data_IF_440628357885
#
_entry.id   IF_440628357885
#
_cell.length_a   1.000
_cell.length_b   1.000
_cell.length_c   1.000
_cell.angle_alpha   90.00
_cell.angle_beta   90.00
_cell.angle_gamma   90.00
#
_symmetry.space_group_name_H-M   'P 1'
#
loop_
_entity.id
_entity.type
_entity.pdbx_description
1 polymer ?
#
# COMPACT_ATOMS: atom_id res chain seq x y z
N UNK A 1 29.60 -2.75 15.74
CA UNK A 1 29.69 -1.98 14.35
C UNK A 1 29.03 -0.22 14.69
N UNK A 2 29.76 1.01 14.10
CA UNK A 2 29.29 2.37 14.10
C UNK A 2 28.42 2.59 13.18
N UNK A 3 27.00 3.25 13.20
CA UNK A 3 26.36 3.58 11.94
C UNK A 3 26.22 5.18 12.32
N UNK A 4 26.11 5.81 11.00
CA UNK A 4 26.40 7.48 11.19
C UNK A 4 24.80 8.18 10.30
N UNK A 5 24.13 8.97 10.94
CA UNK A 5 22.95 9.42 10.63
C UNK A 5 23.10 10.63 10.77
N UNK A 6 23.14 11.31 9.67
CA UNK A 6 22.89 13.00 9.25
C UNK A 6 21.42 13.36 9.72
N UNK A 7 21.93 14.86 9.89
CA UNK A 7 20.61 15.48 10.48
C UNK A 7 20.95 17.19 10.00
N UNK A 8 19.96 17.58 9.73
CA UNK A 8 20.19 19.39 9.63
C UNK A 8 19.85 19.91 11.40
N UNK A 9 20.56 20.41 11.74
CA UNK A 9 20.82 21.06 12.87
C UNK A 9 19.02 21.73 13.24
N UNK A 10 18.31 22.14 12.36
CA UNK A 10 16.71 22.78 12.48
C UNK A 10 16.17 21.36 13.28
N UNK A 11 16.47 20.05 12.79
CA UNK A 11 15.89 19.00 12.92
C UNK A 11 15.78 18.48 14.09
N UNK A 12 17.27 18.33 14.43
CA UNK A 12 17.64 18.25 15.28
C UNK A 12 17.22 18.67 16.94
N UNK A 13 17.78 19.77 16.81
CA UNK A 13 17.50 20.97 18.52
C UNK A 13 16.51 22.16 18.28
N UNK A 14 15.80 22.16 16.80
CA UNK A 14 14.88 23.19 16.46
C UNK A 14 13.66 22.64 16.31
N UNK A 15 12.47 22.37 15.75
CA UNK A 15 11.49 21.89 15.36
C UNK A 15 11.00 20.86 16.11
N UNK A 16 11.98 19.77 15.60
CA UNK A 16 11.35 18.62 16.19
C UNK A 16 12.46 18.00 17.36
N UNK A 17 13.38 18.15 17.93
CA UNK A 17 13.46 18.35 19.03
C UNK A 17 14.48 17.00 19.10
N UNK A 18 14.86 16.02 18.18
CA UNK A 18 14.84 14.81 18.19
C UNK A 18 16.58 14.68 18.69
N UNK A 19 17.41 14.98 19.26
CA UNK A 19 18.27 15.10 20.16
C UNK A 19 17.76 15.13 21.57
N UNK A 20 16.85 16.17 21.65
CA UNK A 20 16.55 16.51 23.38
C UNK A 20 15.69 15.16 23.74
N UNK A 21 14.79 14.43 22.77
CA UNK A 21 13.51 13.62 23.21
C UNK A 21 14.23 12.14 22.90
N UNK A 22 15.57 12.49 21.97
CA UNK A 22 16.18 10.93 22.11
C UNK A 22 15.26 10.10 21.19
N UNK A 23 14.67 11.14 19.99
CA UNK A 23 14.13 10.25 19.01
C UNK A 23 14.52 10.06 17.62
N UNK A 24 14.69 8.79 16.86
CA UNK A 24 14.63 8.70 15.83
C UNK A 24 13.10 8.21 14.78
N UNK A 25 13.03 9.35 13.94
CA UNK A 25 12.24 9.70 13.11
C UNK A 25 12.05 8.55 11.40
N UNK A 26 11.28 7.58 11.46
CA UNK A 26 11.09 6.89 10.12
C UNK A 26 10.10 6.94 9.23
N UNK A 27 10.76 7.48 8.00
CA UNK A 27 9.99 8.43 7.09
C UNK A 27 9.70 6.84 5.98
N UNK A 28 8.41 7.64 5.29
CA UNK A 28 7.17 6.87 4.54
C UNK A 28 8.24 6.95 3.05
N UNK A 29 8.33 5.84 2.31
CA UNK A 29 8.96 5.77 1.21
C UNK A 29 8.62 7.48 0.11
N UNK A 30 7.45 8.02 0.56
CA UNK A 30 7.47 9.19 -0.48
C UNK A 30 8.00 10.68 0.34
N UNK A 31 8.67 10.43 1.45
CA UNK A 31 9.55 10.91 2.17
C UNK A 31 11.23 10.51 1.73
N UNK A 32 11.27 9.56 1.36
CA UNK A 32 12.87 9.56 0.60
C UNK A 32 13.36 10.01 -0.57
N UNK A 33 14.47 9.95 -0.89
CA UNK A 33 15.15 10.88 -2.00
C UNK A 33 15.34 10.36 -3.04
N UNK A 34 14.65 9.27 -3.22
CA UNK A 34 15.07 7.94 -4.57
C UNK A 34 13.80 8.12 -4.90
N UNK A 35 13.01 8.70 -5.87
CA UNK A 35 11.57 8.66 -6.00
C UNK A 35 11.31 7.14 -6.41
N UNK A 36 12.06 6.01 -6.90
CA UNK A 36 12.09 4.48 -7.65
C UNK A 36 12.12 3.72 -5.63
N UNK A 37 12.08 4.50 -4.36
CA UNK A 37 12.32 3.43 -3.49
C UNK A 37 11.08 2.91 -3.35
N UNK A 38 11.05 1.96 -2.62
CA UNK A 38 9.71 1.20 -2.95
C UNK A 38 8.44 0.68 -4.16
N UNK A 39 9.17 1.31 -5.01
CA UNK A 39 8.86 1.03 -6.63
C UNK A 39 8.70 -0.52 -6.76
N UNK A 40 7.55 -1.01 -6.82
CA UNK A 40 7.20 -2.60 -7.25
C UNK A 40 6.53 -2.71 -8.66
N UNK A 41 7.17 -3.09 -9.80
CA UNK A 41 6.31 -3.73 -10.86
C UNK A 41 5.29 -4.73 -10.02
N UNK A 42 3.78 -4.60 -9.90
CA UNK A 42 3.06 -5.51 -9.91
C UNK A 42 2.19 -5.66 -11.25
N UNK A 43 2.07 -6.99 -11.30
CA UNK A 43 1.23 -7.37 -12.53
C UNK A 43 0.21 -8.67 -12.33
N UNK A 44 -1.10 -8.82 -12.71
CA UNK A 44 -1.91 -9.66 -12.36
C UNK A 44 -1.81 -11.06 -13.17
N UNK A 45 -1.75 -11.88 -13.27
CA UNK A 45 -1.81 -13.24 -13.69
C UNK A 45 -2.68 -14.39 -12.85
N UNK A 46 -3.51 -14.96 -13.58
CA UNK A 46 -4.35 -16.45 -12.35
C UNK A 46 -5.63 -16.51 -13.45
N UNK A 47 -5.82 -17.63 -13.01
CA UNK A 47 -7.22 -18.71 -13.58
C UNK A 47 -8.62 -17.94 -13.22
N UNK A 48 -9.80 -18.39 -13.85
CA UNK A 48 -10.44 -17.97 -13.70
C UNK A 48 -11.18 -17.96 -12.54
N UNK A 49 -10.69 -18.71 -11.25
CA UNK A 49 -11.26 -18.43 -10.10
C UNK A 49 -11.03 -17.39 -9.52
N UNK A 50 -9.69 -16.80 -9.13
CA UNK A 50 -8.32 -15.71 -8.36
C UNK A 50 -9.53 -14.56 -8.84
N UNK A 51 -10.06 -14.74 -10.74
CA UNK A 51 -10.60 -13.51 -11.04
C UNK A 51 -11.71 -13.23 -10.98
N UNK A 52 -12.56 -14.53 -10.43
CA UNK A 52 -13.64 -14.32 -9.85
C UNK A 52 -13.93 -13.97 -8.48
N UNK A 53 -13.13 -14.18 -7.99
CA UNK A 53 -12.59 -13.69 -6.71
C UNK A 53 -12.50 -12.32 -6.71
N UNK A 54 -11.05 -12.33 -7.09
CA UNK A 54 -11.28 -10.59 -7.26
C UNK A 54 -12.50 -9.65 -7.11
N UNK A 55 -13.15 -9.84 -8.41
CA UNK A 55 -14.71 -9.28 -8.90
C UNK A 55 -15.30 -9.27 -7.49
N UNK A 56 -15.33 -10.42 -6.53
CA UNK A 56 -15.88 -10.67 -5.66
C UNK A 56 -16.17 -9.93 -4.77
N UNK A 57 -14.30 -9.91 -4.29
CA UNK A 57 -13.69 -8.85 -3.82
C UNK A 57 -14.57 -7.22 -3.70
N UNK A 58 -14.24 -7.00 -5.01
CA UNK A 58 -14.54 -5.41 -5.50
C UNK A 58 -15.75 -5.12 -4.45
N UNK A 59 -16.95 -6.36 -5.24
CA UNK A 59 -18.20 -6.04 -4.56
C UNK A 59 -18.90 -6.46 -3.46
N UNK A 60 -17.75 -6.92 -2.06
CA UNK A 60 -18.01 -6.77 -0.92
C UNK A 60 -17.68 -5.40 -0.17
N UNK A 61 -16.45 -4.80 -1.03
CA UNK A 61 -15.86 -3.15 -0.61
C UNK A 61 -16.97 -2.59 -1.08
N UNK A 62 -17.62 -2.76 -1.99
CA UNK A 62 -18.40 -1.55 -2.68
C UNK A 62 -19.56 -1.57 -1.90
N UNK A 63 -20.30 -3.20 -1.48
CA UNK A 63 -21.46 -3.00 -0.44
C UNK A 63 -20.85 -2.62 0.66
N UNK A 64 -20.01 -2.59 1.17
CA UNK A 64 -19.36 -2.54 2.43
C UNK A 64 -19.88 -0.67 2.67
N UNK A 65 -18.70 -0.15 1.14
CA UNK A 65 -19.28 1.28 1.73
C UNK A 65 -20.55 1.81 1.43
N UNK A 66 -21.23 1.34 0.30
CA UNK A 66 -22.41 1.63 -0.09
C UNK A 66 -23.36 1.30 1.09
N UNK A 67 -23.30 0.81 2.11
CA UNK A 67 -24.38 0.13 3.43
C UNK A 67 -23.97 1.46 4.09
N UNK A 68 -22.28 1.37 4.74
CA UNK A 68 -22.35 2.43 5.73
C UNK A 68 -22.55 4.00 4.67
N UNK A 69 -22.70 4.39 4.09
CA UNK A 69 -23.38 5.41 2.95
C UNK A 69 -24.83 5.49 3.86
N UNK A 70 -25.36 4.48 3.30
CA UNK A 70 -27.08 4.07 3.58
C UNK A 70 -27.19 4.44 5.21
N UNK A 71 -26.31 4.26 6.07
CA UNK A 71 -26.38 4.16 7.85
C UNK A 71 -25.90 5.63 8.62
N UNK A 72 -25.31 6.70 7.38
CA UNK A 72 -25.31 7.91 7.40
C UNK A 72 -26.35 8.62 8.33
N UNK A 73 -26.19 9.53 9.04
CA UNK A 73 -27.14 10.60 9.53
C UNK A 73 -27.12 11.59 8.57
N UNK A 74 -28.31 12.50 8.28
CA UNK A 74 -28.54 13.49 7.56
C UNK A 74 -28.06 14.59 8.28
N UNK A 75 -26.71 15.26 7.30
CA UNK A 75 -26.09 16.61 8.36
C UNK A 75 -24.65 15.97 8.70
N UNK A 76 -24.08 14.81 8.68
CA UNK A 76 -22.85 14.25 9.10
C UNK A 76 -21.88 14.87 7.94
N UNK A 77 -20.63 15.35 8.07
CA UNK A 77 -19.96 15.76 7.17
C UNK A 77 -19.37 14.36 6.35
N UNK A 78 -19.18 14.02 5.24
CA UNK A 78 -18.90 12.88 4.82
C UNK A 78 -16.91 13.14 5.06
N UNK A 79 -16.56 11.39 5.31
CA UNK A 79 -15.23 11.41 5.53
C UNK A 79 -14.95 9.73 4.74
N UNK A 80 -14.07 9.34 4.16
CA UNK A 80 -13.55 8.16 2.94
C UNK A 80 -13.69 7.33 4.21
N UNK A 81 -14.31 6.20 3.97
CA UNK A 81 -14.35 5.03 5.15
C UNK A 81 -12.70 4.23 5.23
N UNK A 82 -12.28 4.88 5.54
CA UNK A 82 -10.70 3.97 5.60
C UNK A 82 -10.75 2.98 6.45
N UNK A 83 -11.47 2.36 7.33
CA UNK A 83 -11.63 2.07 8.12
C UNK A 83 -11.91 0.59 7.95
N UNK A 84 -12.93 0.63 6.89
CA UNK A 84 -12.93 -0.77 5.69
C UNK A 84 -12.09 -1.07 4.92
N UNK A 85 -12.40 -2.35 5.20
CA UNK A 85 -11.11 -3.24 4.11
C UNK A 85 -11.38 -4.57 3.82
N UNK A 86 -10.78 -5.20 3.01
CA UNK A 86 -10.82 -6.83 2.51
C UNK A 86 -10.24 -7.68 3.57
N UNK A 87 -10.06 -7.87 4.81
CA UNK A 87 -9.72 -8.69 5.69
C UNK A 87 -10.54 -9.24 6.38
N UNK A 88 -11.52 -10.11 5.72
CA UNK A 88 -13.00 -10.37 6.64
C UNK A 88 -12.48 -11.84 6.73
N UNK A 89 -14.00 -13.01 7.35
CA UNK A 89 -14.13 -14.31 7.43
C UNK A 89 -15.92 -14.32 6.70
N UNK A 90 -15.59 -14.93 5.92
CA UNK A 90 -16.93 -15.10 5.16
C UNK A 90 -17.81 -15.83 6.11
N UNK A 91 -17.33 -17.17 7.27
CA UNK A 91 -17.95 -17.71 7.98
C UNK A 91 -18.46 -16.74 8.99
N UNK A 92 -18.55 -16.06 9.44
CA UNK A 92 -18.57 -14.81 10.50
C UNK A 92 -19.77 -13.82 9.64
N UNK A 93 -20.05 -13.91 8.51
CA UNK A 93 -20.86 -12.90 8.15
C UNK A 93 -22.41 -13.78 8.67
N UNK A 94 -23.63 -12.89 8.60
CA UNK A 94 -24.59 -13.60 8.79
C UNK A 94 -25.28 -14.34 7.36
N UNK A 95 -25.80 -15.05 7.56
CA UNK A 95 -26.95 -15.75 6.76
C UNK A 95 -27.50 -14.84 5.89
N UNK A 96 -28.39 -13.71 6.35
CA UNK A 96 -28.49 -12.82 5.47
C UNK A 96 -27.82 -11.47 4.61
N UNK A 97 -26.44 -11.71 5.00
CA UNK A 97 -25.65 -11.01 4.81
C UNK A 97 -25.07 -11.45 3.64
N UNK A 98 -24.85 -13.00 3.88
CA UNK A 98 -24.14 -13.79 2.83
C UNK A 98 -25.13 -14.12 1.73
N UNK A 99 -26.88 -14.01 2.23
CA UNK A 99 -27.56 -14.43 0.99
C UNK A 99 -27.71 -13.07 0.21
N UNK A 100 -27.72 -11.65 0.29
CA UNK A 100 -27.29 -10.27 0.27
C UNK A 100 -26.29 -10.44 -1.00
N UNK A 101 -25.05 -10.35 -0.85
CA UNK A 101 -23.96 -10.40 -1.01
C UNK A 101 -24.08 -11.59 -2.10
N UNK A 102 -24.64 -12.59 -2.21
CA UNK A 102 -24.55 -13.85 -3.13
C UNK A 102 -25.68 -13.61 -4.46
N UNK A 103 -26.47 -12.39 -3.89
CA UNK A 103 -27.59 -12.08 -4.86
C UNK A 103 -26.74 -10.92 -5.76
N UNK A 104 -25.92 -9.64 -5.06
CA UNK A 104 -25.32 -8.95 -5.80
C UNK A 104 -24.17 -10.11 -6.62
N UNK A 105 -23.44 -10.87 -6.16
CA UNK A 105 -22.41 -11.76 -6.84
C UNK A 105 -23.39 -12.09 -8.39
N UNK A 106 -24.45 -12.66 -8.20
CA UNK A 106 -24.91 -13.61 -9.23
C UNK A 106 -25.42 -12.46 -10.19
N UNK A 107 -25.96 -11.47 -10.00
CA UNK A 107 -26.29 -10.24 -10.43
C UNK A 107 -25.34 -9.73 -11.93
N UNK A 108 -24.15 -9.31 -10.91
CA UNK A 108 -23.06 -9.04 -11.51
C UNK A 108 -22.18 -10.10 -12.51
N UNK A 109 -21.88 -11.03 -11.83
CA UNK A 109 -21.44 -12.66 -12.41
C UNK A 109 -22.17 -12.97 -13.71
N UNK A 110 -23.27 -12.67 -13.66
CA UNK A 110 -23.73 -13.43 -14.90
C UNK A 110 -24.07 -12.55 -16.01
N UNK A 111 -23.71 -11.02 -16.56
CA UNK A 111 -23.67 -10.46 -17.05
C UNK A 111 -22.81 -11.29 -17.93
N UNK A 112 -22.86 -11.07 -19.41
CA UNK A 112 -22.12 -11.92 -20.23
C UNK A 112 -20.41 -11.13 -20.67
N UNK A 113 -20.77 -9.38 -20.78
CA UNK A 113 -19.50 -9.23 -20.76
C UNK A 113 -18.89 -9.24 -19.53
N UNK A 114 -19.12 -9.32 -18.40
CA UNK A 114 -18.48 -10.15 -17.46
C UNK A 114 -17.99 -11.34 -17.44
N UNK A 115 -18.52 -12.51 -17.69
CA UNK A 115 -18.05 -13.16 -18.05
C UNK A 115 -16.39 -13.28 -19.33
N UNK A 116 -16.91 -12.72 -20.13
CA UNK A 116 -16.18 -12.37 -21.37
C UNK A 116 -15.10 -11.83 -20.30
N UNK A 117 -14.93 -10.42 -20.03
CA UNK A 117 -13.84 -10.23 -18.65
C UNK A 117 -12.78 -10.86 -18.43
N UNK A 118 -13.63 -12.02 -17.35
CA UNK A 118 -13.13 -12.75 -16.29
C UNK A 118 -12.15 -13.68 -17.77
N UNK A 119 -12.88 -14.49 -18.97
CA UNK A 119 -12.43 -15.85 -19.57
C UNK A 119 -11.51 -15.23 -19.86
N UNK A 120 -10.83 -13.58 -20.68
CA UNK A 120 -10.40 -13.12 -21.43
C UNK A 120 -8.66 -13.02 -20.19
N UNK A 121 -9.49 -12.24 -18.87
CA UNK A 121 -8.13 -12.45 -17.96
C UNK A 121 -7.94 -13.22 -17.80
N UNK A 122 -8.06 -14.66 -17.60
CA UNK A 122 -7.99 -15.71 -17.34
C UNK A 122 -6.81 -16.92 -18.00
N UNK A 123 -6.38 -16.06 -19.21
CA UNK A 123 -5.58 -16.71 -19.70
C UNK A 123 -4.37 -16.60 -18.90
N UNK A 124 -3.69 -17.57 -18.62
CA UNK A 124 -2.40 -17.73 -17.82
C UNK A 124 -1.09 -17.50 -18.43
N UNK A 125 -0.94 -17.40 -20.01
CA UNK A 125 0.00 -16.26 -20.70
C UNK A 125 0.19 -15.24 -20.72
N UNK A 126 -1.16 -14.42 -19.96
CA UNK A 126 -0.87 -12.98 -19.90
C UNK A 126 -0.65 -12.36 -18.52
N UNK A 127 0.15 -11.27 -18.23
CA UNK A 127 0.29 -10.68 -17.44
C UNK A 127 -0.29 -9.21 -17.74
N UNK A 128 -1.08 -8.68 -16.76
CA UNK A 128 -1.94 -7.69 -17.09
C UNK A 128 -1.40 -6.47 -15.70
N UNK A 129 -0.56 -5.66 -16.72
CA UNK A 129 0.03 -4.42 -15.69
C UNK A 129 -1.11 -4.14 -14.17
N UNK A 130 -0.72 -3.51 -13.45
CA UNK A 130 -1.73 -2.39 -12.92
C UNK A 130 -2.75 -1.63 -13.09
N UNK A 131 -2.11 -1.08 -14.71
CA UNK A 131 -2.66 0.86 -15.15
C UNK A 131 -3.91 -0.11 -15.98
N UNK A 132 -3.19 -1.73 -16.65
CA UNK A 132 -4.95 -2.40 -17.12
C UNK A 132 -5.55 -2.54 -16.38
N UNK A 133 -5.42 -3.15 -14.71
CA UNK A 133 -6.84 -3.78 -14.26
C UNK A 133 -7.35 -2.61 -13.35
N UNK A 134 -6.20 -1.00 -13.38
CA UNK A 134 -7.14 0.35 -12.72
C UNK A 134 -8.11 0.74 -13.93
N UNK A 135 -7.91 0.10 -15.56
CA UNK A 135 -8.71 0.60 -16.81
C UNK A 135 -10.18 -0.21 -16.78
N UNK A 136 -10.05 -1.64 -16.78
CA UNK A 136 -11.04 -2.52 -16.36
C UNK A 136 -11.86 -1.85 -15.29
N UNK A 137 -11.29 -2.26 -13.67
CA UNK A 137 -12.02 -1.63 -12.74
C UNK A 137 -12.93 -0.09 -12.75
N UNK A 138 -12.46 0.93 -13.28
CA UNK A 138 -13.06 1.90 -14.07
C UNK A 138 -14.22 1.57 -14.62
N UNK A 139 -13.71 0.67 -15.82
CA UNK A 139 -15.16 0.71 -17.24
C UNK A 139 -16.06 -0.69 -16.29
N UNK A 140 -15.95 -1.17 -15.51
CA UNK A 140 -17.32 -2.14 -14.96
C UNK A 140 -17.73 -1.39 -14.18
N UNK A 141 -17.04 -0.32 -13.04
CA UNK A 141 -17.43 0.11 -12.19
C UNK A 141 -18.98 0.46 -11.89
N UNK A 142 -19.62 1.65 -12.86
CA UNK A 142 -20.64 1.73 -12.90
C UNK A 142 -21.90 0.44 -12.80
N UNK A 143 -21.36 -0.36 -13.93
CA UNK A 143 -22.14 -1.60 -13.96
C UNK A 143 -22.23 -2.23 -12.34
N UNK A 144 -21.17 -2.48 -11.83
CA UNK A 144 -21.02 -3.15 -10.43
C UNK A 144 -21.97 -2.45 -9.32
N UNK A 145 -21.83 -0.99 -9.67
CA UNK A 145 -22.75 -0.18 -8.45
C UNK A 145 -24.12 0.00 -8.85
N UNK A 146 -24.32 -0.18 -10.36
CA UNK A 146 -26.27 -0.65 -10.63
C UNK A 146 -26.24 -2.05 -9.79
N UNK A 147 -25.65 -3.08 -9.95
CA UNK A 147 -26.25 -4.53 -9.48
C UNK A 147 -26.13 -4.18 -8.17
N UNK A 148 -25.54 -3.84 -6.95
CA UNK A 148 -25.41 -2.96 -6.00
C UNK A 148 -26.52 -2.43 -5.91
N UNK A 149 -26.83 -1.41 -6.23
CA UNK A 149 -28.01 -0.26 -5.96
C UNK A 149 -29.61 -1.28 -6.22
N UNK A 150 -29.23 -2.38 -7.21
CA UNK A 150 -30.75 -2.83 -7.46
C UNK A 150 -30.94 -3.93 -6.57
N UNK A 151 -30.12 -4.54 -6.15
CA UNK A 151 -29.94 -5.42 -4.95
C UNK A 151 -31.20 -4.61 -3.67
N UNK A 152 -30.49 -3.25 -3.31
CA UNK A 152 -30.94 -2.78 -2.01
C UNK A 152 -32.38 -2.15 -2.63
N UNK A 153 -32.74 -2.02 -4.08
CA UNK A 153 -34.34 -1.22 -4.32
C UNK A 153 -35.14 -2.13 -3.84
N UNK A 154 -34.88 -3.52 -4.19
CA UNK A 154 -35.72 -4.82 -4.10
C UNK A 154 -36.15 -4.56 -2.25
N UNK A 155 -35.67 -3.79 -1.76
CA UNK A 155 -35.66 -3.77 -0.22
C UNK A 155 -36.28 -1.86 0.28
N UNK A 156 -37.07 -1.54 -1.19
CA UNK A 156 -37.17 0.09 -1.68
C UNK A 156 -36.19 1.29 -0.51
N UNK A 157 -35.12 0.84 -0.73
CA UNK A 157 -33.66 1.41 -0.88
C UNK A 157 -32.99 1.61 -2.07
N UNK A 158 -32.54 2.57 -2.30
CA UNK A 158 -31.86 3.36 -2.93
C UNK A 158 -31.17 4.54 -3.22
N UNK A 159 -29.77 4.46 -3.55
CA UNK A 159 -28.87 5.47 -4.00
C UNK A 159 -29.32 6.54 -4.70
N UNK A 160 -29.76 5.89 -5.88
CA UNK A 160 -29.87 6.02 -7.61
C UNK A 160 -31.19 5.85 -8.13
N UNK A 161 -32.04 6.81 -7.66
CA UNK A 161 -33.08 6.97 -8.07
C UNK A 161 -34.00 6.57 -9.89
N UNK A 162 -32.75 7.04 -10.47
CA UNK A 162 -32.74 6.73 -11.99
C UNK A 162 -31.25 6.24 -12.56
N UNK A 163 -31.74 5.14 -13.23
CA UNK A 163 -30.72 4.49 -13.89
C UNK A 163 -29.58 5.32 -15.15
N UNK A 164 -28.34 6.07 -14.65
CA UNK A 164 -28.14 7.13 -14.90
C UNK A 164 -27.01 6.69 -16.68
N UNK A 165 -27.61 5.24 -16.84
CA UNK A 165 -26.84 5.01 -18.62
C UNK A 165 -27.38 3.78 -18.46
N UNK A 166 -27.53 3.88 -20.11
CA UNK A 166 -27.84 2.20 -20.90
C UNK A 166 -26.54 1.73 -20.90
N UNK A 167 -26.85 0.38 -20.41
CA UNK A 167 -25.78 -0.77 -19.21
C UNK A 167 -25.32 -1.56 -20.68
N UNK A 168 -25.43 -1.15 -21.99
CA UNK A 168 -25.32 -1.22 -23.46
C UNK A 168 -24.09 -0.91 -23.70
N UNK A 169 -23.47 0.08 -23.32
CA UNK A 169 -22.52 1.08 -23.84
C UNK A 169 -21.03 -0.04 -23.53
N UNK A 170 -21.30 -0.55 -21.98
CA UNK A 170 -19.57 -1.07 -21.64
C UNK A 170 -19.24 -2.54 -22.42
N UNK A 171 -20.48 -3.01 -23.11
CA UNK A 171 -20.46 -4.38 -23.84
C UNK A 171 -19.62 -3.95 -24.98
N UNK A 172 -19.52 -3.13 -25.99
CA UNK A 172 -18.84 -2.60 -27.15
C UNK A 172 -17.50 -2.64 -26.61
N UNK A 173 -17.42 -1.53 -25.95
CA UNK A 173 -15.70 -0.94 -25.29
C UNK A 173 -15.12 -1.91 -25.25
N UNK A 174 -15.61 -3.29 -24.27
CA UNK A 174 -14.66 -4.26 -23.54
C UNK A 174 -14.33 -5.06 -25.00
N UNK A 175 -14.60 -5.46 -25.41
CA UNK A 175 -14.43 -6.09 -26.63
C UNK A 175 -13.64 -5.89 -27.48
N UNK A 176 -13.65 -4.45 -28.10
CA UNK A 176 -13.11 -3.38 -29.24
C UNK A 176 -11.78 -3.37 -28.79
N UNK A 177 -11.81 -3.10 -26.85
CA UNK A 177 -10.67 -2.72 -25.85
C UNK A 177 -9.40 -3.66 -26.04
N UNK A 178 -9.93 -5.25 -25.76
CA UNK A 178 -9.22 -6.46 -25.76
C UNK A 178 -8.67 -6.73 -27.16
N UNK A 179 -9.24 -6.45 -28.07
CA UNK A 179 -9.06 -6.67 -29.97
C UNK A 179 -7.54 -5.53 -29.73
N UNK A 180 -8.09 -4.40 -29.37
CA UNK A 180 -7.08 -3.75 -29.53
C UNK A 180 -5.77 -3.87 -28.66
N UNK A 181 -6.00 -3.91 -27.45
CA UNK A 181 -4.59 -4.18 -26.48
C UNK A 181 -3.68 -5.69 -26.89
N UNK A 182 -4.57 -6.39 -28.19
CA UNK A 182 -3.51 -7.23 -28.30
C UNK A 182 -2.95 -7.52 -29.75
N UNK A 183 -3.02 -5.73 -30.86
CA UNK A 183 -2.85 -5.61 -31.95
C UNK A 183 -1.26 -4.61 -31.10
N UNK A 184 -1.34 -4.17 -29.56
CA UNK A 184 -0.60 -3.05 -29.54
C UNK A 184 0.44 -3.81 -28.75
N UNK A 185 1.61 -2.99 -29.41
CA UNK A 185 3.28 -3.14 -28.37
C UNK A 185 3.52 -2.76 -27.23
N UNK A 186 4.19 -3.02 -26.39
CA UNK A 186 4.01 -2.14 -25.35
C UNK A 186 4.60 -0.74 -25.04
N UNK A 187 4.93 -0.02 -26.21
CA UNK A 187 5.51 1.14 -26.36
C UNK A 187 4.39 1.92 -26.63
N UNK A 188 3.26 0.85 -27.25
CA UNK A 188 2.24 2.03 -27.85
C UNK A 188 0.69 1.83 -27.03
N UNK A 189 0.70 1.08 -25.70
CA UNK A 189 -0.38 0.51 -24.61
C UNK A 189 -0.13 2.21 -24.01
N UNK A 190 0.93 3.04 -23.63
CA UNK A 190 0.62 3.83 -22.24
C UNK A 190 -0.12 5.34 -23.36
N UNK A 191 0.17 5.31 -24.76
CA UNK A 191 -1.06 5.99 -25.39
C UNK A 191 -2.31 5.65 -25.53
N UNK A 192 -3.00 4.43 -26.01
CA UNK A 192 -4.13 4.13 -25.66
C UNK A 192 -4.81 4.37 -23.98
N UNK A 193 -3.87 3.90 -23.13
CA UNK A 193 -4.20 3.98 -21.52
C UNK A 193 -4.44 5.92 -21.11
N UNK A 194 -3.73 6.73 -21.92
CA UNK A 194 -4.07 8.00 -21.88
C UNK A 194 -5.19 8.69 -22.29
N UNK A 195 -5.54 7.98 -23.42
CA UNK A 195 -6.70 8.25 -24.30
C UNK A 195 -7.98 8.07 -23.41
N UNK A 196 -7.28 6.90 -23.49
CA UNK A 196 -8.97 6.02 -22.08
C UNK A 196 -9.08 7.12 -21.24
N UNK A 197 -8.28 7.06 -20.60
CA UNK A 197 -8.54 8.08 -19.10
C UNK A 197 -8.85 9.72 -20.01
N UNK A 198 -8.78 9.89 -20.54
CA UNK A 198 -9.28 11.31 -20.96
C UNK A 198 -10.62 10.74 -21.65
N UNK A 199 -11.20 9.92 -21.99
CA UNK A 199 -12.34 9.41 -22.41
C UNK A 199 -13.12 9.02 -20.74
N UNK A 200 -12.63 8.02 -19.91
CA UNK A 200 -13.47 8.17 -18.61
C UNK A 200 -13.45 9.73 -18.16
N UNK A 201 -12.86 10.50 -18.02
CA UNK A 201 -12.62 11.88 -17.25
C UNK A 201 -13.70 12.81 -17.94
N UNK A 202 -14.29 12.64 -18.85
CA UNK A 202 -15.08 13.02 -20.14
C UNK A 202 -16.76 12.37 -19.75
N UNK A 203 -16.10 11.13 -19.37
CA UNK A 203 -17.68 10.55 -18.68
C UNK A 203 -17.86 10.55 -17.51
N UNK A 204 -17.09 11.04 -16.60
CA UNK A 204 -17.03 11.40 -15.08
C UNK A 204 -17.56 12.54 -15.43
N UNK A 205 -17.54 13.77 -15.82
CA UNK A 205 -17.69 15.10 -16.29
C UNK A 205 -18.97 15.18 -16.39
N UNK A 206 -19.83 14.16 -17.78
CA UNK A 206 -21.03 14.11 -17.93
C UNK A 206 -21.80 13.44 -16.77
N UNK A 207 -21.26 12.48 -15.98
CA UNK A 207 -22.35 12.23 -15.26
C UNK A 207 -22.10 12.99 -13.85
N UNK A 208 -21.21 13.72 -13.79
CA UNK A 208 -21.48 14.94 -12.40
C UNK A 208 -22.15 15.85 -12.87
N UNK A 209 -22.58 16.14 -13.96
CA UNK A 209 -23.57 17.47 -14.78
C UNK A 209 -24.72 16.45 -14.92
N UNK A 210 -24.72 15.41 -15.07
CA UNK A 210 -26.11 14.69 -15.28
C UNK A 210 -27.09 14.15 -13.69
N UNK A 211 -26.09 13.75 -13.02
CA UNK A 211 -26.61 13.34 -11.82
C UNK A 211 -27.40 14.66 -10.79
N UNK A 212 -28.48 14.37 -10.73
CA UNK A 212 -29.29 15.41 -10.11
C UNK A 212 -28.90 14.71 -7.81
N UNK A 213 -28.59 16.07 -7.37
CA UNK A 213 -28.18 16.23 -6.18
C UNK A 213 -27.14 15.30 -5.97
N UNK A 214 -25.87 15.23 -6.40
CA UNK A 214 -24.59 15.03 -6.72
C UNK A 214 -24.07 15.45 -4.87
N UNK A 215 -24.10 14.51 -4.12
CA UNK A 215 -23.72 14.49 -3.02
C UNK A 215 -22.07 14.07 -2.71
N UNK A 216 -21.14 14.36 -1.49
CA UNK A 216 -19.89 14.08 -1.81
C UNK A 216 -19.85 12.45 -1.79
N UNK A 217 -20.97 11.71 -1.01
CA UNK A 217 -20.67 10.34 -0.86
C UNK A 217 -21.09 9.70 -2.16
N UNK A 218 -22.04 10.11 -3.02
CA UNK A 218 -22.05 9.57 -4.49
C UNK A 218 -21.54 10.29 -5.07
N UNK A 219 -20.52 11.64 -5.58
CA UNK A 219 -19.21 11.27 -5.93
C UNK A 219 -18.31 10.49 -5.60
N UNK A 220 -17.96 9.79 -4.08
CA UNK A 220 -17.18 9.43 -4.22
C UNK A 220 -17.40 7.80 -4.53
N UNK A 221 -19.07 7.31 -4.40
CA UNK A 221 -18.67 6.15 -5.14
C UNK A 221 -18.83 5.81 -6.86
N UNK A 222 -19.04 7.32 -7.50
CA UNK A 222 -19.33 7.45 -8.94
C UNK A 222 -17.92 7.03 -9.50
N UNK A 223 -16.43 8.01 -8.58
CA UNK A 223 -15.72 8.02 -9.60
C UNK A 223 -14.34 7.93 -8.83
N UNK A 224 -14.67 7.47 -7.22
CA UNK A 224 -13.50 7.68 -6.55
C UNK A 224 -13.16 6.20 -5.72
N UNK A 225 -14.38 5.50 -5.67
CA UNK A 225 -14.25 4.18 -5.13
C UNK A 225 -13.18 2.91 -6.24
N UNK A 226 -13.40 2.93 -7.47
CA UNK A 226 -11.77 2.18 -7.76
C UNK A 226 -11.02 2.16 -7.60
N UNK A 227 -10.34 3.48 -7.26
CA UNK A 227 -9.22 3.91 -6.99
C UNK A 227 -8.65 3.33 -5.30
N UNK A 228 -10.45 4.01 -4.37
CA UNK A 228 -10.35 3.34 -3.19
C UNK A 228 -9.88 2.23 -3.00
N UNK A 229 -10.57 0.88 -4.09
CA UNK A 229 -10.72 -0.37 -3.59
C UNK A 229 -8.88 -0.87 -3.96
N UNK A 230 -8.65 -0.05 -5.08
CA UNK A 230 -6.99 -0.29 -5.65
C UNK A 230 -5.96 0.33 -3.98
N UNK A 231 -5.95 1.19 -3.27
CA UNK A 231 -5.36 1.07 -2.05
C UNK A 231 -5.63 -0.24 -1.08
N UNK A 232 -7.14 -0.52 -1.25
CA UNK A 232 -7.27 -1.43 -0.14
C UNK A 232 -6.45 -3.08 -0.41
N UNK A 233 -6.94 -3.19 -1.79
CA UNK A 233 -5.67 -4.53 -2.43
C UNK A 233 -4.59 -4.34 -2.26
N UNK A 234 -4.00 -3.34 -2.14
CA UNK A 234 -2.29 -3.13 -2.04
C UNK A 234 -2.35 -3.29 -0.35
N UNK A 235 -2.86 -3.10 0.40
CA UNK A 235 -2.48 -3.45 1.80
C UNK A 235 -2.16 -4.93 1.95
N UNK A 236 -3.19 -5.79 1.15
CA UNK A 236 -3.04 -7.33 1.57
C UNK A 236 -1.65 -7.65 0.58
N UNK A 237 -1.07 -7.23 0.60
CA UNK A 237 0.32 -7.46 -0.36
C UNK A 237 1.41 -7.21 0.97
N UNK A 238 1.32 -6.40 1.71
CA UNK A 238 2.19 -5.40 2.30
C UNK A 238 2.26 -4.88 3.92
N UNK A 239 2.08 -4.24 4.41
CA UNK A 239 1.87 -3.67 5.74
C UNK A 239 2.98 -2.15 5.17
N UNK A 240 2.13 -1.08 5.37
CA UNK A 240 3.10 -0.24 5.59
C UNK A 240 3.99 0.08 6.41
N UNK A 241 5.18 0.16 5.90
CA UNK A 241 6.42 0.21 6.49
C UNK A 241 7.22 1.71 6.34
N UNK A 242 8.39 2.56 7.30
CA UNK A 242 8.74 3.19 7.12
C UNK A 242 10.27 2.81 7.41
N UNK A 243 11.22 3.68 7.15
CA UNK A 243 12.77 3.50 7.17
C UNK A 243 13.42 4.24 7.95
N UNK A 244 14.45 4.22 8.60
CA UNK A 244 15.45 5.04 8.95
C UNK A 244 16.44 4.56 8.83
N UNK A 245 17.63 5.41 7.64
CA UNK A 245 18.58 5.49 7.07
C UNK A 245 19.81 6.07 7.45
N UNK A 246 20.66 5.32 7.78
CA UNK A 246 22.01 5.13 8.37
C UNK A 246 22.83 5.07 7.44
N UNK A 247 24.74 5.31 7.38
CA UNK A 247 25.41 4.83 6.78
C UNK A 247 26.60 4.66 7.60
N UNK A 248 27.70 3.49 6.80
CA UNK A 248 29.06 3.17 7.24
C UNK A 248 29.87 4.46 7.72
N UNK A 249 31.05 4.13 8.29
CA UNK A 249 32.45 4.83 8.62
C UNK A 249 32.36 5.52 7.38
N UNK A 250 32.75 4.73 5.92
CA UNK A 250 33.71 5.04 4.87
C UNK A 250 32.75 6.53 4.71
N UNK A 251 31.50 6.19 4.42
CA UNK A 251 30.78 7.29 4.20
C UNK A 251 30.21 8.62 4.88
N UNK A 252 31.06 8.39 6.18
CA UNK A 252 30.95 8.94 6.96
C UNK A 252 32.14 10.69 6.79
N UNK A 253 32.83 10.36 6.30
CA UNK A 253 33.80 11.31 5.38
C UNK A 253 33.44 11.55 3.74
N UNK A 254 32.65 11.34 3.65
CA UNK A 254 32.39 11.89 2.10
C UNK A 254 31.89 13.14 2.07
N UNK A 255 32.50 14.16 1.14
CA UNK A 255 32.14 15.53 0.76
C UNK A 255 30.44 15.36 0.38
N UNK A 256 30.13 13.94 -0.98
CA UNK A 256 28.77 14.26 -1.27
C UNK A 256 27.73 14.16 -0.20
N UNK A 257 28.25 13.15 0.94
CA UNK A 257 27.24 13.01 1.89
C UNK A 257 26.85 14.04 2.74
N UNK A 258 27.76 14.51 3.35
CA UNK A 258 28.14 15.86 3.66
C UNK A 258 27.05 16.58 3.17
N UNK A 259 27.20 17.11 1.45
CA UNK A 259 26.50 17.81 0.94
C UNK A 259 24.96 17.42 1.26
N UNK A 260 24.55 16.52 0.58
CA UNK A 260 23.36 16.22 0.49
C UNK A 260 22.50 16.13 1.55
N UNK A 261 23.09 15.35 2.80
CA UNK A 261 22.11 14.77 4.35
C UNK A 261 22.48 15.54 5.27
N UNK A 262 24.28 16.48 5.25
CA UNK A 262 24.54 17.72 5.86
C UNK A 262 24.39 18.56 6.43
N UNK A 263 22.97 19.52 5.39
CA UNK A 263 22.71 20.54 5.39
C UNK A 263 24.10 21.37 4.49
N UNK A 264 24.53 20.79 3.15
CA UNK A 264 25.69 21.76 3.13
C UNK A 264 26.95 21.73 3.79
N UNK A 265 27.34 20.48 4.57
CA UNK A 265 28.27 20.88 5.71
C UNK A 265 28.21 21.98 6.81
N UNK A 266 26.46 21.89 7.11
CA UNK A 266 26.72 22.64 8.47
C UNK A 266 25.30 22.20 9.36
N UNK A 267 25.48 20.66 8.85
CA UNK A 267 24.59 20.04 9.77
C UNK A 267 25.65 19.01 10.84
N UNK A 268 24.75 17.85 11.32
CA UNK A 268 25.56 17.05 12.53
C UNK A 268 25.21 16.08 12.12
N UNK A 269 26.55 14.93 12.12
CA UNK A 269 26.39 13.58 12.07
C UNK A 269 26.18 12.55 13.51
N UNK A 270 25.54 12.09 13.77
CA UNK A 270 24.95 11.26 15.02
C UNK A 270 25.76 10.06 14.71
N UNK A 271 26.31 9.03 15.68
CA UNK A 271 27.28 7.99 15.96
C UNK A 271 26.34 7.23 17.09
N UNK A 272 25.90 5.97 15.92
CA UNK A 272 25.20 5.11 17.23
C UNK A 272 26.09 3.38 17.01
N UNK A 273 26.42 3.36 18.25
CA UNK A 273 27.03 1.68 18.42
C UNK A 273 25.76 0.59 18.33
N UNK A 274 25.92 -0.72 17.46
CA UNK A 274 25.13 -1.15 17.16
C UNK A 274 25.60 -2.58 18.04
N UNK A 275 24.46 -2.85 18.70
CA UNK A 275 24.17 -4.56 18.98
C UNK A 275 24.53 -5.13 18.62
N UNK A 276 25.59 -6.40 18.69
CA UNK A 276 26.29 -7.05 17.19
C UNK A 276 24.98 -9.13 18.23
N UNK A 277 24.65 -9.40 16.98
CA UNK A 277 24.30 -10.98 17.55
C UNK A 277 24.01 -11.69 15.77
N UNK A 278 24.32 -12.91 16.23
CA UNK A 278 24.71 -13.68 14.81
C UNK A 278 24.97 -13.15 13.41
N UNK A 279 25.90 -12.30 13.60
CA UNK A 279 26.75 -11.64 12.62
C UNK A 279 25.72 -10.20 11.89
N UNK A 280 24.82 -9.88 12.99
CA UNK A 280 23.90 -8.91 12.15
C UNK A 280 23.79 -7.72 13.58
N UNK A 281 23.07 -6.90 13.02
CA UNK A 281 23.58 -5.28 13.90
C UNK A 281 22.56 -4.60 14.32
N UNK A 282 21.89 -4.60 15.53
CA UNK A 282 20.67 -4.04 16.19
C UNK A 282 20.89 -2.81 16.75
N UNK A 283 19.76 -1.92 16.78
CA UNK A 283 19.71 -0.93 17.16
C UNK A 283 18.39 -1.14 18.41
N UNK A 284 18.69 -1.01 19.75
CA UNK A 284 17.31 -0.65 20.84
C UNK A 284 16.58 0.34 20.82
N UNK A 285 15.28 -0.02 19.98
CA UNK A 285 14.27 0.83 20.41
C UNK A 285 13.16 0.97 20.89
N UNK A 286 12.70 1.91 21.74
CA UNK A 286 11.33 1.69 22.51
C UNK A 286 9.73 1.93 21.70
N UNK A 287 9.45 0.46 21.03
CA UNK A 287 8.41 0.24 20.06
C UNK A 287 6.80 -0.42 20.82
N UNK A 288 6.13 0.08 19.93
CA UNK A 288 4.69 -0.92 21.00
C UNK A 288 4.79 -1.99 20.81
N UNK A 289 4.89 -3.02 21.79
CA UNK A 289 4.66 -4.29 22.26
C UNK A 289 3.46 -4.80 22.28
N UNK A 290 2.90 -4.32 23.05
CA UNK A 290 1.13 -5.10 23.55
C UNK A 290 0.35 -3.99 23.66
N UNK A 291 -1.30 -4.27 23.71
CA UNK A 291 -2.01 -3.19 23.94
C UNK A 291 -2.65 -3.81 24.96
N UNK A 292 -2.84 -3.08 26.12
CA UNK A 292 -3.68 -3.60 27.40
C UNK A 292 -4.90 -3.01 27.23
N UNK A 293 -6.00 -3.52 28.03
CA UNK A 293 -7.35 -2.82 28.11
C UNK A 293 -7.55 -1.97 29.04
N UNK A 294 -6.52 -1.47 29.77
CA UNK A 294 -6.68 -0.59 31.16
C UNK A 294 -5.88 0.79 30.55
N UNK A 295 -4.85 0.47 29.93
CA UNK A 295 -3.48 1.21 29.96
C UNK A 295 -3.40 1.84 28.65
N UNK A 296 -4.16 1.07 27.20
CA UNK A 296 -3.38 1.27 26.36
C UNK A 296 -2.45 0.86 25.82
N UNK A 297 -1.61 1.29 24.60
CA UNK A 297 -0.68 1.08 24.24
C UNK A 297 0.92 0.70 25.02
N UNK A 298 1.28 -0.57 25.40
CA UNK A 298 2.39 -0.60 26.30
C UNK A 298 4.03 -0.74 24.92
N UNK A 299 4.75 -0.14 25.40
CA UNK A 299 6.10 0.48 24.56
C UNK A 299 6.94 -0.58 25.77
N UNK A 300 8.14 -1.00 25.19
CA UNK A 300 8.72 -1.40 25.39
C UNK A 300 10.37 -1.67 24.07
N UNK A 301 11.85 -1.11 24.69
CA UNK A 301 12.90 -1.49 24.02
C UNK A 301 13.20 -3.18 23.53
N UNK A 302 13.16 -3.16 21.82
CA UNK A 302 12.98 -3.74 20.89
C UNK A 302 14.64 -3.85 20.14
N UNK A 303 14.91 -4.99 19.72
CA UNK A 303 15.78 -4.99 18.69
C UNK A 303 15.69 -4.57 17.21
N UNK A 304 15.93 -3.34 16.91
CA UNK A 304 15.60 -3.52 15.03
C UNK A 304 16.94 -3.53 14.70
N UNK A 305 16.59 -4.68 13.50
CA UNK A 305 18.03 -4.97 12.66
C UNK A 305 18.50 -3.90 11.76
N UNK A 306 19.67 -3.44 11.39
CA UNK A 306 20.50 -2.90 10.39
C UNK A 306 20.77 -3.81 9.35
N UNK A 307 19.61 -3.51 8.00
CA UNK A 307 19.43 -4.15 6.88
C UNK A 307 20.38 -3.43 5.92
N UNK A 308 21.53 -3.46 4.98
CA UNK A 308 22.61 -2.48 4.40
C UNK A 308 21.31 -3.12 3.05
N UNK A 309 21.46 -1.60 2.06
CA UNK A 309 21.03 -1.28 0.39
C UNK A 309 22.12 -2.06 -0.31
N UNK A 310 21.25 -3.13 -0.97
CA UNK A 310 21.70 -3.34 -2.31
C UNK A 310 21.50 -2.42 -3.66
N UNK A 311 22.87 -2.00 -4.30
CA UNK A 311 22.59 -0.94 -5.36
C UNK A 311 22.91 -1.86 -6.65
N UNK A 312 22.81 -3.28 -6.95
CA UNK A 312 23.08 -4.34 -8.05
C UNK A 312 21.80 -4.73 -8.38
N UNK A 313 20.75 -5.00 -7.41
CA UNK A 313 19.34 -5.33 -7.55
C UNK A 313 18.49 -4.67 -8.43
N UNK A 314 18.18 -5.74 -9.51
CA UNK A 314 16.48 -4.64 -10.41
C UNK A 314 15.54 -5.25 -9.56
N UNK A 315 14.30 -4.32 -9.76
CA UNK A 315 12.73 -5.18 -9.18
C UNK A 315 12.51 -6.00 -10.25
N UNK A 316 12.45 -7.05 -9.41
CA UNK A 316 11.60 -7.88 -10.09
C UNK A 316 9.77 -7.83 -10.32
N UNK A 317 9.06 -8.10 -11.28
CA UNK A 317 7.86 -8.23 -11.00
C UNK A 317 7.08 -9.20 -10.07
N UNK A 318 6.08 -8.35 -9.48
CA UNK A 318 5.57 -9.40 -8.26
C UNK A 318 3.78 -9.54 -8.77
N UNK A 319 3.86 -11.17 -9.00
CA UNK A 319 2.43 -11.17 -8.94
C UNK A 319 0.84 -11.19 -7.78
N UNK A 320 0.30 -10.42 -8.24
CA UNK A 320 -0.88 -9.84 -7.23
C UNK A 320 -1.05 -10.76 -6.79
N UNK A 321 -1.86 -11.81 -7.61
CA UNK A 321 -2.44 -12.98 -6.52
C UNK A 321 -1.56 -13.89 -5.84
N UNK A 322 -0.65 -13.98 -5.87
CA UNK A 322 0.44 -15.51 -5.30
C UNK A 322 1.60 -13.93 -4.00
N UNK A 323 0.77 -13.00 -3.46
CA UNK A 323 1.71 -12.03 -2.71
C UNK A 323 0.61 -11.33 -1.88
N UNK A 324 -0.13 -11.95 -1.46
CA UNK A 324 -1.19 -11.91 -0.38
C UNK A 324 -1.16 -12.29 0.93
N UNK A 325 0.77 -12.38 1.15
CA UNK A 325 0.99 -12.23 2.30
C UNK A 325 0.86 -11.52 4.10
N UNK A 326 -0.35 -10.59 3.56
CA UNK A 326 -1.09 -10.01 5.02
C UNK A 326 -1.83 -10.74 4.95
N UNK A 327 -2.47 -11.52 4.10
CA UNK A 327 -4.20 -12.56 4.64
C UNK A 327 -3.62 -13.61 5.22
N UNK A 328 -4.16 -14.18 6.90
CA UNK A 328 -4.18 -15.53 7.29
C UNK A 328 -4.58 -16.67 5.97
N UNK A 329 -4.28 -17.56 6.80
CA UNK A 329 -4.31 -18.75 5.48
C UNK A 329 -5.58 -19.10 5.30
N UNK A 330 -6.55 -19.27 6.08
CA UNK A 330 -8.08 -19.32 6.05
C UNK A 330 -8.88 -18.32 5.07
N UNK A 331 -8.35 -16.87 5.38
CA UNK A 331 -8.37 -15.87 4.35
C UNK A 331 -7.94 -16.16 3.03
N UNK A 332 -6.93 -16.34 2.71
CA UNK A 332 -6.13 -16.40 1.35
C UNK A 332 -6.81 -17.35 0.71
N UNK A 333 -7.41 -18.42 1.34
CA UNK A 333 -7.83 -19.96 0.86
C UNK A 333 -9.30 -19.29 0.06
N UNK A 334 -9.85 -19.14 1.47
CA UNK A 334 -11.48 -19.13 0.95
C UNK A 334 -11.94 -17.83 -0.02
N UNK A 335 -11.20 -16.71 0.60
CA UNK A 335 -11.68 -15.73 -0.48
C UNK A 335 -10.38 -15.11 -2.23
N UNK A 336 -9.78 -16.09 -1.64
CA UNK A 336 -8.77 -15.80 -3.03
C UNK A 336 -8.79 -16.88 -4.06
N UNK A 337 -8.50 -17.96 -3.18
CA UNK A 337 -8.27 -19.36 -4.05
C UNK A 337 -8.64 -20.65 -4.07
N UNK A 338 -10.44 -19.93 -3.74
CA UNK A 338 -10.97 -21.20 -4.08
C UNK A 338 -12.84 -20.57 -4.51
N UNK A 339 -12.86 -21.49 -5.71
CA UNK A 339 -14.39 -21.38 -5.97
C UNK A 339 -15.37 -21.52 -5.18
N UNK A 340 -16.94 -21.00 -5.26
CA UNK A 340 -18.20 -21.32 -4.32
C UNK A 340 -18.37 -22.75 -4.57
N UNK A 341 -17.81 -23.49 -5.56
CA UNK A 341 -17.75 -25.25 -5.75
C UNK A 341 -16.79 -25.76 -5.11
N UNK A 342 -16.08 -24.85 -3.96
CA UNK A 342 -14.93 -24.98 -3.76
C UNK A 342 -13.95 -26.23 -4.41
N UNK A 343 -13.78 -25.81 -5.68
CA UNK A 343 -12.32 -25.87 -6.47
C UNK A 343 -11.54 -25.21 -6.16
N UNK A 344 -10.20 -25.82 -6.22
CA UNK A 344 -8.55 -24.61 -5.80
C UNK A 344 -8.31 -24.14 -7.37
N UNK A 345 -7.81 -22.86 -7.06
CA UNK A 345 -6.89 -21.95 -8.02
C UNK A 345 -5.91 -22.95 -8.57
N UNK A 346 -5.48 -23.13 -9.59
CA UNK A 346 -3.93 -22.72 -9.79
C UNK A 346 -2.85 -22.98 -9.09
N UNK A 347 -2.59 -21.58 -8.92
CA UNK A 347 -2.35 -20.98 -8.25
C UNK A 347 -1.97 -21.66 -6.43
N UNK A 348 -3.14 -22.25 -6.08
CA UNK A 348 -2.83 -22.99 -5.04
C UNK A 348 -1.92 -23.71 -4.70
N UNK A 349 -1.20 -24.48 -5.76
CA UNK A 349 -0.27 -25.49 -5.21
C UNK A 349 1.15 -24.80 -5.15
N UNK A 350 1.10 -22.91 -5.86
CA UNK A 350 2.21 -22.71 -5.79
C UNK A 350 2.44 -22.04 -4.58
N UNK A 351 1.55 -21.80 -4.07
CA UNK A 351 2.01 -21.19 -2.23
C UNK A 351 1.82 -22.23 -1.42
N UNK A 352 0.99 -23.21 -1.67
CA UNK A 352 0.60 -24.21 -0.61
C UNK A 352 1.44 -25.47 -0.64
N UNK A 353 2.32 -25.59 -1.76
CA UNK A 353 3.21 -27.04 -1.74
C UNK A 353 4.25 -26.99 -0.89
N UNK A 354 4.80 -25.78 -0.39
CA UNK A 354 5.08 -25.57 0.65
C UNK A 354 5.11 -23.56 0.99
N UNK A 355 4.19 -23.89 2.34
CA UNK A 355 3.96 -22.47 2.89
C UNK A 355 4.88 -22.18 3.12
N UNK A 356 5.76 -22.11 4.45
CA UNK A 356 6.49 -22.51 4.85
C UNK A 356 8.08 -21.53 3.66
N UNK A 357 8.18 -21.97 2.54
CA UNK A 357 9.05 -21.50 1.55
C UNK A 357 8.83 -20.61 0.88
N UNK A 358 7.01 -20.29 0.68
CA UNK A 358 6.94 -19.19 0.15
C UNK A 358 6.47 -18.21 1.15
N UNK A 359 6.17 -18.52 2.15
CA UNK A 359 6.48 -17.23 3.20
C UNK A 359 7.55 -16.76 3.24
N UNK A 360 8.35 -17.60 3.63
CA UNK A 360 10.18 -16.88 3.55
C UNK A 360 10.31 -16.43 2.15
N UNK A 361 10.14 -16.63 1.15
CA UNK A 361 10.16 -16.59 -0.08
C UNK A 361 9.34 -14.64 -0.07
N UNK A 362 8.16 -14.89 0.55
CA UNK A 362 7.67 -13.50 0.34
C UNK A 362 8.44 -12.20 1.38
N UNK A 363 8.85 -12.77 2.55
CA UNK A 363 9.70 -11.76 3.48
C UNK A 363 10.97 -11.33 2.57
N UNK A 364 11.28 -12.51 2.63
CA UNK A 364 12.96 -12.40 1.49
C UNK A 364 12.66 -11.17 0.24
N UNK A 365 11.56 -11.24 -0.47
CA UNK A 365 10.72 -10.08 -1.45
C UNK A 365 10.70 -8.61 -0.92
N UNK A 366 9.55 -9.14 -0.05
CA UNK A 366 9.50 -7.82 0.85
C UNK A 366 10.52 -6.82 1.44
N UNK A 367 11.75 -7.33 1.54
CA UNK A 367 13.03 -6.79 2.71
C UNK A 367 13.95 -6.36 1.45
N UNK A 368 13.85 -6.92 0.02
CA UNK A 368 14.19 -6.94 -0.75
C UNK A 368 14.45 -5.35 -1.68
N UNK A 369 12.76 -5.44 -1.46
CA UNK A 369 12.52 -4.53 -2.11
C UNK A 369 12.32 -3.13 -1.31
N UNK A 370 12.36 -3.43 0.16
CA UNK A 370 12.69 -2.03 1.08
C UNK A 370 14.48 -1.59 0.96
N UNK A 371 15.38 -2.74 0.46
CA UNK A 371 16.50 -2.28 1.01
C UNK A 371 17.46 -2.40 -0.02
N UNK A 372 16.83 -1.81 -0.73
CA UNK A 372 17.58 -1.75 -2.23
C UNK A 372 17.53 -0.04 -3.22
N UNK A 373 18.53 0.20 -3.68
CA UNK A 373 18.55 1.51 -4.46
C UNK A 373 18.93 1.80 -5.40
N UNK A 374 19.00 2.74 -6.19
CA UNK A 374 19.98 3.11 -7.99
C UNK A 374 21.37 3.09 -7.49
N UNK A 375 22.08 1.93 -8.27
CA UNK A 375 23.37 2.54 -8.45
C UNK A 375 24.13 3.70 -8.05
N UNK A 376 23.15 4.93 -8.53
CA UNK A 376 23.48 6.48 -8.20
C UNK A 376 23.87 6.58 -7.03
N UNK A 377 23.03 6.06 -6.34
CA UNK A 377 23.09 6.62 -4.54
C UNK A 377 24.40 5.75 -3.59
N UNK A 378 25.06 4.34 -4.68
CA UNK A 378 26.05 3.57 -4.09
C UNK A 378 27.12 4.29 -2.72
N UNK A 379 27.30 5.68 -3.42
CA UNK A 379 28.10 6.10 -2.51
C UNK A 379 28.08 6.39 -1.47
N UNK A 380 26.81 6.37 -0.93
CA UNK A 380 26.03 6.11 0.71
C UNK A 380 26.92 4.72 1.49
N UNK A 381 26.75 4.00 1.12
CA UNK A 381 26.60 2.92 1.51
C UNK A 381 25.79 2.77 3.10
N UNK A 382 24.42 2.97 2.30
CA UNK A 382 23.04 3.71 3.12
C UNK A 382 22.84 1.79 4.02
N UNK A 383 22.75 1.84 5.42
CA UNK A 383 22.14 0.76 6.17
C UNK A 383 20.45 1.17 6.47
N UNK A 384 19.75 0.49 6.71
CA UNK A 384 18.22 0.85 6.89
C UNK A 384 17.48 0.32 8.24
N UNK A 385 16.92 0.78 9.34
CA UNK A 385 15.96 -0.23 10.42
C UNK A 385 14.59 0.39 9.37
N UNK A 386 14.11 -0.81 9.12
CA UNK A 386 12.44 -0.75 8.61
C UNK A 386 11.70 -0.98 10.32
N UNK A 387 10.55 -0.15 10.19
CA UNK A 387 9.39 0.01 11.08
C UNK A 387 8.36 -0.04 10.43
N UNK A 388 7.22 -0.79 11.27
CA UNK A 388 5.95 -1.17 11.26
C UNK A 388 5.21 -1.81 12.11
N UNK A 389 4.25 -1.52 12.53
CA UNK A 389 3.28 -1.74 13.39
C UNK A 389 1.91 -2.36 13.51
N UNK A 390 1.10 -3.06 14.13
CA UNK A 390 -0.50 -3.14 13.77
C UNK A 390 -0.86 -2.57 15.07
N UNK A 391 -0.52 -2.05 15.90
CA UNK A 391 -0.71 -1.73 17.22
C UNK A 391 -0.62 0.38 17.09
N UNK A 392 0.08 0.46 15.73
CA UNK A 392 -0.28 2.13 15.95
C UNK A 392 -0.49 2.50 14.11
N UNK A 393 -1.37 3.18 14.22
CA UNK A 393 -1.91 4.39 13.03
C UNK A 393 -0.47 5.06 12.61
N UNK A 394 0.69 4.29 11.71
CA UNK A 394 1.76 4.58 11.60
C UNK A 394 1.61 5.67 10.03
N UNK A 395 0.46 5.95 9.71
CA UNK A 395 0.38 7.38 8.82
C UNK A 395 0.41 8.68 9.90
N UNK A 396 0.44 8.20 10.86
CA UNK A 396 0.26 10.21 11.57
C UNK A 396 2.28 9.87 11.91
N UNK A 397 2.56 11.39 11.48
CA UNK A 397 3.95 11.54 11.32
C UNK A 397 4.87 11.22 13.40
N UNK A 398 3.32 11.60 14.00
CA UNK A 398 4.10 11.18 15.54
C UNK A 398 4.22 9.62 15.80
N UNK A 399 3.70 8.53 15.36
CA UNK A 399 3.72 7.61 15.48
C UNK A 399 5.05 6.64 14.89
N UNK A 400 5.32 7.42 14.16
CA UNK A 400 6.83 7.15 13.14
C UNK A 400 8.46 7.41 14.06
N UNK A 401 7.97 8.18 15.35
CA UNK A 401 9.38 8.85 16.03
C UNK A 401 9.59 7.09 17.56
N UNK A 402 10.52 6.83 17.13
CA UNK A 402 10.93 5.86 18.02
C UNK A 402 12.10 6.61 18.81
N UNK A 403 11.83 6.49 20.19
CA UNK A 403 12.93 6.35 21.37
C UNK A 403 14.28 5.64 21.17
N UNK A 404 15.61 5.97 20.96
CA UNK A 404 16.65 5.31 20.84
C UNK A 404 17.35 5.14 22.92
N UNK A 405 17.97 3.89 22.82
CA UNK A 405 18.47 3.60 24.30
C UNK A 405 19.67 4.72 24.48
N UNK A 406 19.70 5.68 24.84
CA UNK A 406 20.86 6.53 25.06
C UNK A 406 22.50 5.86 25.13
N UNK A 407 22.45 4.62 26.03
CA UNK A 407 23.48 4.25 25.78
C UNK A 407 24.23 3.50 24.49
N UNK A 408 23.31 3.61 23.67
CA UNK A 408 23.74 3.55 21.86
C UNK A 408 23.75 4.45 21.26
N UNK A 409 23.98 5.77 21.77
CA UNK A 409 24.73 6.77 21.47
C UNK A 409 26.07 6.91 21.49
N UNK A 410 27.10 6.58 20.61
CA UNK A 410 28.64 7.00 20.98
C UNK A 410 28.67 8.66 21.06
N UNK A 411 28.69 9.39 20.17
CA UNK A 411 28.95 10.56 19.90
C UNK A 411 28.11 11.18 18.61
N UNK A 412 28.82 12.69 17.93
CA UNK A 412 28.21 13.59 16.97
C UNK A 412 29.76 14.01 16.54
N UNK A 413 29.32 14.37 15.13
CA UNK A 413 30.34 15.19 14.17
C UNK A 413 29.74 16.27 13.49
N UNK A 414 30.66 17.77 13.97
CA UNK A 414 29.37 18.44 13.58
C UNK A 414 30.27 18.84 12.01
N UNK A 415 29.33 19.29 10.83
CA UNK A 415 29.82 19.46 9.62
C UNK A 415 30.98 20.71 9.77
N UNK A 416 31.94 20.98 9.10
CA UNK A 416 32.91 22.21 8.45
C UNK A 416 32.12 23.00 8.74
N UNK A 417 31.42 23.52 8.36
CA UNK A 417 30.86 25.03 7.92
C UNK A 417 29.69 24.91 9.23
N UNK A 418 29.20 23.97 10.23
CA UNK A 418 28.25 24.39 11.43
C UNK A 418 29.17 25.82 12.24
N UNK A 419 28.31 26.67 12.33
CA UNK A 419 27.92 28.26 12.96
C UNK A 419 28.64 27.84 14.24
N UNK A 420 30.20 28.42 15.13
CA UNK A 420 30.50 28.20 16.21
C UNK A 420 29.31 28.28 17.42
N UNK A 421 28.80 29.85 17.17
CA UNK A 421 27.64 29.99 17.97
C UNK A 421 26.19 28.91 18.50
N UNK A 422 26.25 28.00 17.24
CA UNK A 422 25.77 26.63 17.60
C UNK A 422 26.01 25.38 17.70
N UNK A 423 27.17 25.31 17.54
CA UNK A 423 28.34 24.26 18.57
C UNK A 423 27.97 24.65 20.08
N UNK A 424 28.59 25.80 20.38
CA UNK A 424 28.64 26.04 21.82
C UNK A 424 27.39 25.88 22.75
N UNK A 425 26.37 25.89 21.82
CA UNK A 425 24.81 25.54 22.98
C UNK A 425 24.81 24.16 23.07
N UNK A 426 25.44 23.54 22.56
CA UNK A 426 24.86 21.63 22.77
C UNK A 426 26.12 21.59 24.12
N UNK A 427 27.36 22.17 23.99
CA UNK A 427 27.96 21.73 25.46
C UNK A 427 27.58 22.32 26.79
N UNK A 428 26.54 22.94 26.69
CA UNK A 428 25.45 23.64 27.93
C UNK A 428 24.71 22.62 28.41
N UNK A 429 23.87 22.17 27.61
CA UNK A 429 22.61 21.67 27.94
C UNK A 429 22.81 19.63 28.27
N UNK A 430 23.88 19.27 28.16
CA UNK A 430 24.00 17.86 28.89
C UNK A 430 25.20 17.57 29.64
#
# INVERSE_FOLDING_TARGET
MKFYRFRSLDNLLGKYKELENQEIYFASPSEQNDPMEGYHEIYFQGDAIVWTNFFKNYLILLDQVFREILLRKQGDVYQVPEHLGLFYVWDNFSPQLQSHLNSIFDSFLSLDHIQKLIFNLSDNQRKFSWQIISYYLRSIHLTALFCVDEVYSQFNVSLFHTKPIDLKYPEQLNDEYFSLLDQLNEEQRPALFQSINSVNEQIDLIHYLTVENLTPEKTFLIQEFPYFFQRKIRALMHRDWYTACFMNEESSHSSSVWGSYGSNHTGICLIFQADTKDNNYYLSLNQPSYMNSTNGIAYEFQALQYYPVDYTRFPSPINFFTSLGQLPTPQLVNNWLRSADRKLSNLYNSIYSSIESWRDEYHKNFLNNITRKSKDWKYENEYRLIYSSMLHNCSEKNSRKLKYDFSSFDGLVFGINTPQAKKNRNYRNH
#
